data_IF_301075036389
#
_entry.id   IF_301075036389
#
_cell.length_a   1.000
_cell.length_b   1.000
_cell.length_c   1.000
_cell.angle_alpha   90.00
_cell.angle_beta   90.00
_cell.angle_gamma   90.00
#
_symmetry.space_group_name_H-M   'P 1'
#
loop_
_entity.id
_entity.type
_entity.pdbx_description
1 polymer ?
#
# COMPACT_ATOMS: atom_id res chain seq x y z
N UNK A 1 -6.73 21.06 -17.31
CA UNK A 1 -5.87 21.00 -16.04
C UNK A 1 -6.39 21.73 -14.96
N UNK A 2 -7.54 22.96 -15.19
CA UNK A 2 -8.10 23.77 -14.08
C UNK A 2 -8.49 22.63 -13.07
N UNK A 3 -9.01 21.37 -13.06
CA UNK A 3 -9.82 20.24 -12.30
C UNK A 3 -8.26 20.13 -11.43
N UNK A 4 -6.88 19.92 -11.46
CA UNK A 4 -5.88 19.27 -10.75
C UNK A 4 -5.55 20.33 -9.79
N UNK A 5 -5.60 21.53 -10.00
CA UNK A 5 -5.11 23.02 -8.97
C UNK A 5 -5.99 22.53 -7.70
N UNK A 6 -7.28 22.10 -7.57
CA UNK A 6 -7.97 22.27 -6.37
C UNK A 6 -6.50 20.71 -5.56
N UNK A 7 -6.74 19.85 -5.84
CA UNK A 7 -5.75 18.52 -5.80
C UNK A 7 -4.42 18.93 -5.05
N UNK A 8 -3.63 19.38 -5.68
CA UNK A 8 -2.62 19.83 -5.85
C UNK A 8 -2.77 21.50 -4.51
N UNK A 9 -3.08 21.86 -4.38
CA UNK A 9 -3.33 22.64 -3.13
C UNK A 9 -3.80 22.22 -1.57
N UNK A 10 -4.56 21.12 -1.89
CA UNK A 10 -4.83 20.02 -0.48
C UNK A 10 -3.80 19.43 -0.26
N UNK A 11 -2.81 18.79 -1.36
CA UNK A 11 -1.37 17.98 -0.87
C UNK A 11 -0.08 19.35 0.08
N UNK A 12 0.00 20.40 -0.93
CA UNK A 12 0.55 21.82 -0.16
C UNK A 12 0.00 21.94 0.91
N UNK A 13 -1.44 22.56 1.47
CA UNK A 13 -2.14 22.68 2.69
C UNK A 13 -1.49 21.36 3.86
N UNK A 14 -1.88 20.02 3.25
CA UNK A 14 -1.00 18.67 4.27
C UNK A 14 -0.15 18.43 4.33
N UNK A 15 1.07 18.56 3.51
CA UNK A 15 2.30 18.52 3.79
C UNK A 15 2.76 19.66 4.53
N UNK A 16 2.00 21.42 4.53
CA UNK A 16 2.09 21.94 5.38
C UNK A 16 2.17 22.56 6.31
N UNK A 17 0.80 22.00 6.85
CA UNK A 17 0.32 21.71 7.83
C UNK A 17 1.32 20.63 8.87
N UNK A 18 1.59 19.41 8.44
CA UNK A 18 2.80 18.05 9.13
C UNK A 18 4.14 19.35 8.94
N UNK A 19 4.67 19.96 8.25
CA UNK A 19 5.85 20.52 8.34
C UNK A 19 5.60 21.66 9.45
N UNK A 20 4.72 22.47 9.49
CA UNK A 20 4.55 23.92 10.12
C UNK A 20 4.41 23.18 11.52
N UNK A 21 3.79 21.98 11.94
CA UNK A 21 3.18 21.96 13.29
C UNK A 21 4.84 20.94 13.67
N UNK A 22 5.73 20.16 12.83
CA UNK A 22 7.22 19.74 13.22
C UNK A 22 8.26 21.19 13.55
N UNK A 23 8.09 21.69 13.12
CA UNK A 23 8.91 23.19 13.14
C UNK A 23 8.36 24.17 14.43
N UNK A 24 7.18 24.19 14.45
CA UNK A 24 6.73 24.44 15.61
C UNK A 24 7.19 24.17 17.04
N UNK A 25 6.65 22.51 17.06
CA UNK A 25 7.08 22.02 17.83
C UNK A 25 8.69 21.93 18.41
N UNK A 26 9.79 21.68 17.50
CA UNK A 26 11.16 22.07 17.35
C UNK A 26 11.67 23.56 17.72
N UNK A 27 10.83 24.33 17.31
CA UNK A 27 11.15 25.78 18.46
C UNK A 27 10.64 26.31 19.42
N UNK A 28 9.56 26.15 19.63
CA UNK A 28 8.34 25.89 21.28
C UNK A 28 9.36 24.83 22.16
N UNK A 29 9.24 23.76 21.56
CA UNK A 29 9.12 22.08 22.44
C UNK A 29 10.25 22.28 23.41
N UNK A 30 10.36 22.09 24.99
CA UNK A 30 11.58 21.71 25.81
C UNK A 30 12.72 21.08 24.88
N UNK A 31 13.73 21.67 24.42
CA UNK A 31 15.23 20.71 24.03
C UNK A 31 15.50 20.15 25.39
N UNK A 32 15.30 19.00 25.81
CA UNK A 32 15.59 18.53 26.81
C UNK A 32 17.06 17.07 26.37
N UNK A 33 17.78 16.99 25.82
CA UNK A 33 19.13 16.47 26.03
C UNK A 33 19.52 15.79 26.64
N UNK A 34 19.90 14.40 26.32
CA UNK A 34 20.40 13.61 27.70
C UNK A 34 20.80 12.17 27.47
N UNK A 35 21.72 12.15 27.89
CA UNK A 35 22.49 10.81 27.16
C UNK A 35 21.42 9.74 27.30
N UNK A 36 20.57 9.15 28.29
CA UNK A 36 19.60 7.95 28.43
C UNK A 36 18.86 8.13 27.50
N UNK A 37 17.92 9.63 27.17
CA UNK A 37 17.03 9.96 26.25
C UNK A 37 17.30 9.69 25.03
N UNK A 38 18.58 10.01 24.61
CA UNK A 38 18.97 9.58 23.21
C UNK A 38 19.42 8.33 22.75
N UNK A 39 19.67 7.22 24.00
CA UNK A 39 20.16 5.82 24.35
C UNK A 39 18.54 4.92 23.99
N UNK A 40 18.82 3.76 22.70
CA UNK A 40 17.88 3.29 22.31
C UNK A 40 17.30 2.73 22.98
N UNK A 41 16.16 2.34 23.30
CA UNK A 41 15.05 1.52 24.67
C UNK A 41 15.44 0.32 24.33
N UNK A 42 15.78 -0.60 25.29
CA UNK A 42 16.32 -2.00 25.95
C UNK A 42 15.43 -2.24 27.17
N UNK A 43 14.54 -2.11 27.32
CA UNK A 43 13.23 -2.04 29.23
C UNK A 43 14.46 -2.02 30.41
N UNK A 44 15.40 -0.61 29.89
CA UNK A 44 16.33 -0.32 31.16
C UNK A 44 17.91 -0.90 30.94
N UNK A 45 17.92 -2.11 30.05
CA UNK A 45 19.33 -2.49 30.00
C UNK A 45 20.22 -1.81 28.65
N UNK A 46 21.38 -1.97 28.45
CA UNK A 46 21.59 -1.69 27.47
C UNK A 46 21.10 -2.85 26.32
N UNK A 47 21.31 -1.85 24.81
CA UNK A 47 21.60 -2.80 23.95
C UNK A 47 22.37 -3.97 23.56
N UNK A 48 22.25 -5.19 24.09
CA UNK A 48 23.13 -5.96 23.70
C UNK A 48 23.03 -7.04 22.24
N UNK A 49 24.57 -6.99 21.58
CA UNK A 49 24.22 -7.93 20.09
C UNK A 49 24.30 -6.62 19.06
N UNK A 50 23.81 -7.23 17.54
CA UNK A 50 23.82 -6.88 16.50
C UNK A 50 21.85 -6.26 16.05
N UNK A 51 21.80 -5.13 15.97
CA UNK A 51 20.21 -5.32 15.10
C UNK A 51 20.31 -5.74 14.06
N UNK A 52 21.22 -6.28 13.29
CA UNK A 52 21.14 -6.86 11.76
C UNK A 52 20.83 -8.36 11.81
N UNK A 53 19.65 -8.23 11.98
CA UNK A 53 19.01 -9.87 12.18
C UNK A 53 18.51 -9.87 10.89
N UNK A 54 18.23 -11.57 10.45
CA UNK A 54 17.63 -11.60 9.06
C UNK A 54 16.36 -11.60 9.20
N UNK A 55 15.62 -11.08 8.32
CA UNK A 55 13.65 -10.51 8.71
C UNK A 55 12.92 -12.02 8.04
N UNK A 56 12.25 -12.28 8.70
CA UNK A 56 11.48 -13.09 7.72
C UNK A 56 11.00 -12.95 6.72
N UNK A 57 11.49 -14.49 5.33
CA UNK A 57 10.79 -14.00 3.87
C UNK A 57 9.56 -13.78 3.87
N UNK A 58 8.94 -14.19 5.05
CA UNK A 58 7.22 -13.98 4.65
C UNK A 58 6.97 -12.26 4.39
N UNK A 59 7.37 -11.50 4.62
CA UNK A 59 6.94 -9.70 4.57
C UNK A 59 7.24 -9.90 2.56
N UNK A 60 8.43 -10.60 2.54
CA UNK A 60 8.66 -10.75 0.71
C UNK A 60 7.54 -11.49 0.11
N UNK A 61 7.64 -12.41 0.69
CA UNK A 61 6.17 -13.38 -0.17
C UNK A 61 5.20 -12.15 -0.37
N UNK A 62 4.40 -11.62 0.85
CA UNK A 62 3.53 -11.24 1.38
C UNK A 62 3.39 -9.52 0.27
N UNK A 63 4.70 -8.84 0.24
CA UNK A 63 4.76 -7.84 -0.88
C UNK A 63 4.57 -8.29 -2.07
N UNK A 64 5.32 -9.46 -2.70
CA UNK A 64 5.38 -9.71 -4.17
C UNK A 64 3.62 -10.48 -4.43
N UNK A 65 3.15 -10.61 -3.61
CA UNK A 65 1.86 -11.24 -3.45
C UNK A 65 1.22 -9.89 -4.15
N UNK A 66 1.24 -8.87 -2.99
CA UNK A 66 0.99 -7.66 -3.02
C UNK A 66 0.64 -7.11 -5.09
N UNK A 67 1.94 -6.58 -5.05
CA UNK A 67 2.43 -6.31 -5.71
C UNK A 67 2.11 -6.56 -7.79
N UNK A 68 1.31 -8.35 -7.32
CA UNK A 68 1.26 -8.82 -8.69
C UNK A 68 -0.29 -8.65 -8.29
N UNK A 69 -1.58 -8.50 -7.71
CA UNK A 69 -2.93 -8.12 -7.33
C UNK A 69 -2.61 -6.69 -7.88
N UNK A 70 -1.72 -5.64 -7.46
CA UNK A 70 -2.17 -4.36 -7.75
C UNK A 70 -1.48 -4.09 -9.34
N UNK A 71 -0.97 -5.11 -9.54
CA UNK A 71 -0.87 -4.92 -11.29
C UNK A 71 -1.98 -5.29 -12.10
N UNK A 72 -2.49 -6.24 -11.23
CA UNK A 72 -3.79 -6.83 -12.37
C UNK A 72 -5.23 -6.28 -11.95
N UNK A 73 -5.73 -5.11 -10.51
CA UNK A 73 -6.02 -4.37 -10.74
C UNK A 73 -6.15 -3.26 -11.39
N UNK A 74 -4.20 -2.73 -12.05
CA UNK A 74 -4.00 -1.80 -13.31
C UNK A 74 -4.84 -1.89 -14.36
N UNK A 75 -4.93 -3.22 -14.72
CA UNK A 75 -5.38 -3.95 -15.93
C UNK A 75 -7.75 -4.08 -16.18
N UNK A 76 -7.70 -4.12 -14.95
CA UNK A 76 -9.72 -3.80 -14.41
C UNK A 76 -9.79 -2.75 -14.37
N UNK A 77 -9.05 -1.29 -14.41
CA UNK A 77 -9.36 -0.08 -13.98
C UNK A 77 -10.01 0.35 -15.93
N UNK A 78 -9.48 0.17 -16.99
CA UNK A 78 -9.94 0.66 -18.65
C UNK A 78 -10.55 -0.32 -18.65
N UNK A 79 -10.84 -1.45 -18.16
CA UNK A 79 -11.97 -2.71 -18.68
C UNK A 79 -12.91 -1.29 -18.10
N UNK A 80 -12.88 -1.71 -16.64
CA UNK A 80 -14.11 -1.10 -16.06
C UNK A 80 -15.01 0.51 -16.70
N UNK A 81 -14.04 1.92 -17.19
CA UNK A 81 -13.86 2.25 -17.63
C UNK A 81 -14.84 2.19 -18.84
N UNK A 82 -13.91 1.44 -19.42
CA UNK A 82 -14.75 0.88 -21.12
C UNK A 82 -15.80 0.07 -21.35
N UNK A 83 -16.30 -0.47 -19.92
CA UNK A 83 -17.78 -1.56 -20.15
C UNK A 83 -18.65 -0.32 -20.18
N UNK A 84 -18.70 0.52 -19.32
CA UNK A 84 -19.81 1.62 -19.30
C UNK A 84 -20.03 2.05 -20.49
N UNK A 85 -19.51 2.30 -21.79
CA UNK A 85 -19.77 2.56 -22.71
C UNK A 85 -20.17 1.38 -23.89
N UNK A 86 -20.26 0.18 -23.35
CA UNK A 86 -20.86 -0.81 -24.38
C UNK A 86 -22.58 -0.84 -24.09
N UNK A 87 -23.35 -1.09 -25.10
CA UNK A 87 -24.78 -0.94 -24.83
C UNK A 87 -25.06 -2.34 -24.28
N UNK A 88 -25.30 -2.20 -23.14
CA UNK A 88 -25.88 -3.61 -22.58
C UNK A 88 -27.00 -4.81 -22.83
N UNK A 89 -27.81 -4.60 -24.49
CA UNK A 89 -28.55 -5.45 -25.19
C UNK A 89 -28.01 -6.15 -26.15
N UNK A 90 -26.06 -5.32 -26.65
CA UNK A 90 -25.48 -6.27 -27.67
C UNK A 90 -24.76 -7.35 -27.31
N UNK A 91 -24.66 -8.46 -28.14
CA UNK A 91 -23.94 -9.61 -28.15
C UNK A 91 -22.59 -9.35 -27.82
N UNK A 92 -22.10 -8.44 -27.80
CA UNK A 92 -20.52 -7.77 -28.02
C UNK A 92 -20.37 -7.33 -25.97
N UNK A 93 -21.26 -7.06 -25.73
CA UNK A 93 -21.19 -6.87 -24.22
C UNK A 93 -21.10 -8.13 -23.24
N UNK A 94 -21.78 -9.24 -23.59
CA UNK A 94 -21.45 -10.67 -22.96
C UNK A 94 -20.36 -11.33 -22.82
N UNK A 95 -19.53 -11.34 -24.41
CA UNK A 95 -18.16 -11.48 -24.67
C UNK A 95 -17.00 -10.79 -24.02
N UNK A 96 -17.53 -9.41 -23.36
CA UNK A 96 -16.41 -8.46 -23.50
C UNK A 96 -16.70 -8.78 -21.47
N UNK A 97 -17.38 -8.75 -21.05
CA UNK A 97 -17.66 -9.10 -19.73
C UNK A 97 -17.24 -10.67 -19.25
N UNK A 98 -17.32 -11.59 -20.23
CA UNK A 98 -16.73 -13.15 -20.02
C UNK A 98 -15.29 -13.01 -20.39
N UNK A 99 -14.56 -12.10 -20.64
CA UNK A 99 -13.27 -12.14 -21.20
C UNK A 99 -12.86 -11.49 -19.58
N UNK A 100 -13.40 -10.62 -19.19
CA UNK A 100 -12.84 -10.47 -17.58
C UNK A 100 -13.34 -11.53 -16.48
N UNK A 101 -14.34 -11.41 -16.45
CA UNK A 101 -14.96 -12.63 -15.87
C UNK A 101 -14.14 -13.83 -15.73
N UNK A 102 -13.23 -14.50 -17.08
CA UNK A 102 -12.46 -15.65 -17.06
C UNK A 102 -11.15 -15.05 -16.41
N UNK A 103 -10.32 -13.76 -16.33
CA UNK A 103 -9.27 -12.72 -16.01
C UNK A 103 -9.43 -12.70 -14.35
N UNK A 104 -10.45 -12.60 -14.22
CA UNK A 104 -11.02 -12.31 -12.38
C UNK A 104 -10.74 -13.79 -11.80
N UNK A 105 -11.14 -14.89 -12.64
CA UNK A 105 -11.01 -16.23 -12.34
C UNK A 105 -9.22 -16.70 -11.83
N UNK A 106 -8.89 -16.44 -13.30
CA UNK A 106 -7.57 -16.89 -13.11
C UNK A 106 -6.66 -16.23 -11.66
N UNK A 107 -7.18 -14.93 -11.60
CA UNK A 107 -6.44 -14.13 -10.39
C UNK A 107 -7.12 -14.69 -8.67
N UNK A 108 -8.33 -15.13 -8.80
CA UNK A 108 -8.91 -16.05 -7.83
C UNK A 108 -8.60 -17.47 -7.34
N UNK A 109 -8.41 -18.25 -8.64
CA UNK A 109 -7.05 -19.28 -8.53
C UNK A 109 -5.72 -19.44 -7.83
N UNK A 110 -5.17 -18.19 -8.19
CA UNK A 110 -3.86 -17.93 -8.36
C UNK A 110 -4.03 -17.48 -6.48
N UNK A 111 -4.70 -16.81 -6.32
CA UNK A 111 -5.03 -16.08 -5.29
C UNK A 111 -4.93 -17.38 -3.79
N UNK A 112 -6.51 -18.52 -3.90
CA UNK A 112 -6.51 -19.73 -3.73
C UNK A 112 -5.41 -20.48 -3.51
N UNK A 113 -4.73 -20.86 -3.93
CA UNK A 113 -3.59 -21.17 -4.29
C UNK A 113 -2.42 -20.64 -2.68
N UNK A 114 -2.11 -19.22 -3.48
CA UNK A 114 -1.59 -19.01 -2.34
C UNK A 114 -1.64 -18.59 -0.73
N UNK A 115 -2.98 -19.10 -0.74
CA UNK A 115 -3.58 -19.22 0.91
C UNK A 115 -3.38 -20.72 1.18
N UNK A 116 -4.10 -21.35 0.22
CA UNK A 116 -3.83 -22.91 0.62
C UNK A 116 -1.84 -23.65 0.86
N UNK A 117 -1.10 -22.81 0.55
CA UNK A 117 0.56 -22.81 0.74
C UNK A 117 0.88 -21.81 1.68
N UNK A 118 -0.05 -21.45 2.54
CA UNK A 118 0.03 -20.43 4.09
C UNK A 118 1.08 -19.29 3.82
N UNK A 119 0.34 -18.52 2.53
CA UNK A 119 1.73 -17.06 2.11
C UNK A 119 0.74 -16.31 3.32
N UNK A 120 0.12 -16.47 3.67
CA UNK A 120 -0.75 -15.14 4.69
C UNK A 120 -0.78 -15.95 6.20
N UNK A 121 -0.04 -16.86 6.51
CA UNK A 121 0.04 -17.45 7.43
C UNK A 121 1.16 -16.52 8.70
N UNK A 122 0.85 -16.04 10.30
CA UNK A 122 1.37 -15.10 10.89
C UNK A 122 2.42 -16.06 12.21
N UNK A 123 1.65 -17.51 11.79
CA UNK A 123 2.42 -18.20 13.49
C UNK A 123 3.87 -18.84 13.54
#
# INVERSE_FOLDING_TARGET
>A
MDSYLPVVLIVVMAVGFGAFNLLATELIGPKVQGKVKMSTYESGMDPIGTARQRFHVRFYVLAMTFLLFDVEVVFLYPWAVAYTKVDPGSPEAGLYLGRVLFFVLTSIVAYVYAWRKGVFRFD
#
